data_IF_223249048674
#
_entry.id   IF_223249048674
#
_cell.length_a   1.000
_cell.length_b   1.000
_cell.length_c   1.000
_cell.angle_alpha   90.00
_cell.angle_beta   90.00
_cell.angle_gamma   90.00
#
_symmetry.space_group_name_H-M   'P 1'
#
loop_
_entity.id
_entity.type
_entity.pdbx_description
1 polymer ?
#
# COMPACT_ATOMS: atom_id res chain seq x y z
N UNK A 1 17.83 4.18 -8.66
CA UNK A 1 18.82 5.66 -7.95
C UNK A 1 19.50 5.87 -6.86
N UNK A 2 20.43 6.16 -6.63
CA UNK A 2 21.00 6.06 -5.62
C UNK A 2 20.92 6.42 -4.79
N UNK A 3 20.12 7.69 -4.72
CA UNK A 3 19.45 8.68 -3.69
C UNK A 3 17.66 8.51 -3.49
N UNK A 4 17.06 7.56 -3.59
CA UNK A 4 16.18 7.31 -2.96
C UNK A 4 15.75 7.83 -1.26
N UNK A 5 16.58 6.21 -0.89
CA UNK A 5 16.58 6.67 0.70
C UNK A 5 16.75 8.20 1.15
N UNK A 6 17.76 8.85 0.56
CA UNK A 6 17.72 10.90 1.15
C UNK A 6 16.56 11.37 0.67
N UNK A 7 16.02 11.06 -0.51
CA UNK A 7 14.73 11.68 -0.86
C UNK A 7 13.80 11.54 0.11
N UNK A 8 13.72 9.93 0.22
CA UNK A 8 12.20 9.48 1.29
C UNK A 8 12.73 10.09 2.63
N UNK A 9 14.19 10.36 3.22
CA UNK A 9 13.97 10.62 4.54
C UNK A 9 14.50 12.46 4.61
N UNK A 10 14.11 12.83 3.68
CA UNK A 10 13.92 14.32 3.17
C UNK A 10 12.80 15.15 3.39
N UNK A 11 11.38 14.21 2.92
CA UNK A 11 10.16 14.08 3.06
C UNK A 11 9.64 13.90 4.57
N UNK A 12 9.94 13.05 4.70
CA UNK A 12 9.67 12.68 6.19
C UNK A 12 10.24 13.39 7.59
N UNK A 13 11.07 14.55 7.42
CA UNK A 13 11.17 15.39 8.10
C UNK A 13 11.13 16.77 7.69
N UNK A 14 10.95 17.19 6.68
CA UNK A 14 9.53 18.21 5.87
C UNK A 14 8.26 17.98 6.46
N UNK A 15 8.06 17.02 6.27
CA UNK A 15 6.15 16.79 6.56
C UNK A 15 5.72 16.13 7.88
N UNK A 16 7.10 15.79 8.71
CA UNK A 16 6.52 15.48 9.87
C UNK A 16 6.00 13.94 9.50
N UNK A 17 6.40 13.08 8.37
CA UNK A 17 5.35 11.97 8.10
C UNK A 17 5.69 10.78 9.32
N UNK A 18 4.59 9.72 9.47
CA UNK A 18 4.54 8.72 9.98
C UNK A 18 4.62 7.52 9.16
N UNK A 19 3.90 7.89 8.02
CA UNK A 19 4.27 6.58 6.50
C UNK A 19 3.42 7.67 5.14
N UNK A 20 4.37 7.16 4.08
CA UNK A 20 4.13 7.83 2.94
C UNK A 20 4.60 6.11 1.66
N UNK A 21 4.24 6.61 0.34
CA UNK A 21 3.78 6.11 -0.81
C UNK A 21 3.98 6.98 -2.12
N UNK A 22 4.53 5.94 -3.12
CA UNK A 22 4.72 6.81 -3.87
C UNK A 22 4.34 6.37 -5.29
N UNK A 23 4.63 6.39 -6.33
CA UNK A 23 4.26 6.07 -7.86
C UNK A 23 5.42 4.96 -8.09
N UNK A 24 5.09 4.55 -9.09
CA UNK A 24 5.57 3.49 -9.60
C UNK A 24 6.01 3.38 -11.18
N UNK A 25 6.55 3.13 -11.97
CA UNK A 25 6.66 2.26 -13.34
C UNK A 25 6.52 0.73 -13.65
N UNK A 26 5.59 0.07 -13.94
CA UNK A 26 5.24 -0.77 -14.74
C UNK A 26 6.28 -1.35 -15.93
N UNK A 27 6.75 -2.04 -15.79
CA UNK A 27 7.94 -2.66 -16.80
C UNK A 27 6.96 -4.53 -16.96
N UNK A 28 7.15 -4.09 -18.46
CA UNK A 28 7.22 -6.06 -18.41
C UNK A 28 8.21 -5.85 -20.10
N UNK A 29 8.14 -7.21 -20.15
CA UNK A 29 9.25 -7.57 -21.43
C UNK A 29 9.05 -7.23 -22.88
N UNK A 30 7.72 -7.41 -23.04
CA UNK A 30 7.29 -7.06 -24.49
C UNK A 30 6.33 -5.83 -24.45
N UNK A 31 6.20 -5.06 -23.27
CA UNK A 31 5.50 -3.88 -24.04
C UNK A 31 6.05 -2.68 -23.38
N UNK A 32 5.58 -1.39 -23.53
CA UNK A 32 6.49 -0.09 -23.44
C UNK A 32 5.98 -0.19 -21.62
N UNK A 33 7.13 0.55 -20.36
CA UNK A 33 6.83 0.67 -19.79
C UNK A 33 5.33 2.17 -19.26
N UNK A 34 4.44 0.99 -18.44
CA UNK A 34 3.13 1.92 -17.88
C UNK A 34 3.47 2.73 -16.73
N UNK A 35 2.92 3.57 -16.07
CA UNK A 35 2.42 4.44 -15.05
C UNK A 35 1.70 3.57 -14.16
N UNK A 36 2.23 3.10 -12.99
CA UNK A 36 1.73 2.63 -11.93
C UNK A 36 0.26 3.49 -11.21
N UNK A 37 -0.49 3.06 -10.67
CA UNK A 37 -1.76 2.86 -10.32
C UNK A 37 -2.01 3.93 -8.62
N UNK A 38 -0.72 4.30 -8.21
CA UNK A 38 -0.39 4.88 -6.64
C UNK A 38 -1.34 6.10 -6.58
N UNK A 39 -1.94 6.51 -6.14
CA UNK A 39 -2.52 7.90 -6.12
C UNK A 39 -3.06 8.10 -4.59
N UNK A 40 -3.37 9.73 -4.21
CA UNK A 40 -3.58 9.73 -2.98
C UNK A 40 -5.33 9.29 -2.35
N UNK A 41 -5.48 9.64 -1.10
CA UNK A 41 -7.07 9.33 -1.02
C UNK A 41 -7.66 10.77 -0.56
N UNK A 42 -6.56 11.58 -0.47
CA UNK A 42 -7.18 13.10 -0.09
C UNK A 42 -8.83 13.66 -0.82
N UNK A 43 -8.71 12.64 -2.00
CA UNK A 43 -10.34 13.39 -2.62
C UNK A 43 -11.44 12.39 -2.17
N UNK A 44 -11.29 11.48 -1.19
CA UNK A 44 -11.98 10.49 -0.60
C UNK A 44 -12.11 11.02 0.93
N UNK A 45 -13.68 11.19 1.65
CA UNK A 45 -13.73 11.38 2.72
C UNK A 45 -13.39 10.90 4.05
N UNK A 46 -11.87 11.41 4.08
CA UNK A 46 -10.80 10.72 5.03
C UNK A 46 -11.42 11.29 6.92
N UNK A 47 -11.16 12.06 6.80
CA UNK A 47 -12.48 12.39 8.19
C UNK A 47 -13.37 11.06 8.91
N UNK A 48 -13.56 10.49 7.94
CA UNK A 48 -14.57 9.60 8.54
C UNK A 48 -13.56 7.96 8.32
N UNK A 49 -12.63 8.15 7.79
CA UNK A 49 -11.80 6.60 7.82
C UNK A 49 -12.35 5.97 6.89
N UNK A 50 -12.98 6.18 6.18
CA UNK A 50 -13.59 5.27 4.85
C UNK A 50 -12.67 4.34 3.87
N UNK A 51 -11.34 4.97 4.13
CA UNK A 51 -10.55 4.03 3.30
C UNK A 51 -10.90 2.53 2.88
N UNK A 52 -11.05 1.74 3.83
CA UNK A 52 -11.66 0.29 3.67
C UNK A 52 -13.00 0.53 2.70
N UNK A 53 -14.10 1.30 3.04
CA UNK A 53 -15.38 1.23 2.53
C UNK A 53 -14.87 1.99 0.82
N UNK A 54 -14.36 2.12 -0.06
CA UNK A 54 -13.86 2.92 -1.06
C UNK A 54 -13.85 1.35 -2.01
N UNK A 55 -13.42 0.05 -1.01
CA UNK A 55 -12.45 -0.90 -1.95
C UNK A 55 -11.78 -0.68 -3.29
N UNK A 56 -10.82 0.50 -3.09
CA UNK A 56 -9.62 0.84 -3.56
C UNK A 56 -8.67 1.09 -2.66
N UNK A 57 -7.77 0.32 -3.43
CA UNK A 57 -5.99 0.35 -3.08
C UNK A 57 -5.63 1.35 -3.89
N UNK A 58 -5.08 2.58 -3.38
CA UNK A 58 -4.01 3.22 -4.17
C UNK A 58 -2.66 3.93 -3.41
N UNK A 59 -2.52 2.87 -2.23
CA UNK A 59 -1.07 3.15 -1.56
C UNK A 59 -0.44 1.96 -2.07
N UNK A 60 -0.12 1.79 -3.28
CA UNK A 60 0.97 0.80 -3.72
C UNK A 60 2.20 0.81 -3.47
N UNK A 61 3.01 1.13 -4.55
CA UNK A 61 4.98 1.05 -4.68
C UNK A 61 5.25 2.48 -4.86
N UNK A 62 6.32 2.65 -3.96
CA UNK A 62 7.04 2.11 -3.41
C UNK A 62 6.63 2.51 -1.67
N UNK A 63 6.71 2.03 -0.51
CA UNK A 63 5.90 2.13 0.85
C UNK A 63 6.78 2.38 1.57
N UNK A 64 6.85 3.11 2.36
CA UNK A 64 7.64 3.80 3.66
C UNK A 64 6.78 4.05 4.66
N UNK A 65 7.06 3.40 6.19
CA UNK A 65 6.91 4.08 7.24
C UNK A 65 7.55 3.74 8.74
N UNK A 66 7.46 4.49 9.90
CA UNK A 66 7.95 3.93 10.99
C UNK A 66 7.78 2.02 11.13
N UNK A 67 8.91 1.48 11.49
CA UNK A 67 8.40 0.10 12.40
C UNK A 67 7.50 0.42 13.14
N UNK A 68 7.60 1.45 14.64
CA UNK A 68 6.53 1.29 15.48
C UNK A 68 4.65 1.61 15.13
N UNK A 69 4.87 2.35 13.63
CA UNK A 69 3.29 2.45 13.15
C UNK A 69 2.62 0.92 13.03
N UNK A 70 3.63 -0.05 12.31
CA UNK A 70 2.96 -1.59 12.15
C UNK A 70 3.57 -2.08 13.38
N UNK A 71 3.62 -1.91 14.27
CA UNK A 71 3.81 -3.02 15.41
C UNK A 71 2.43 -2.60 16.24
N UNK A 72 1.78 -1.42 15.65
CA UNK A 72 0.40 -1.41 16.58
C UNK A 72 -0.55 -1.86 15.75
N UNK A 73 -0.49 -2.57 14.37
CA UNK A 73 -1.34 -3.69 13.84
C UNK A 73 -1.78 -4.35 14.49
N UNK A 74 -3.28 -4.63 15.04
CA UNK A 74 -3.67 -5.85 15.67
C UNK A 74 -3.70 -7.18 14.85
N UNK A 75 -3.33 -8.33 15.21
CA UNK A 75 -2.79 -9.48 14.36
C UNK A 75 -4.33 -9.80 13.52
N UNK A 76 -5.37 -9.98 14.08
CA UNK A 76 -6.46 -10.17 14.01
C UNK A 76 -6.52 -9.41 12.83
N UNK A 77 -6.35 -8.39 12.14
CA UNK A 77 -6.58 -7.76 11.22
C UNK A 77 -6.20 -7.98 9.76
N UNK A 78 -4.40 -9.24 10.30
CA UNK A 78 -3.70 -9.36 9.40
C UNK A 78 -4.01 -10.92 8.84
N UNK A 79 -5.08 -11.36 9.55
CA UNK A 79 -5.75 -12.50 9.76
C UNK A 79 -6.83 -13.26 9.09
N UNK A 80 -7.60 -13.91 8.07
CA UNK A 80 -8.27 -14.30 7.67
C UNK A 80 -9.00 -15.10 8.78
N UNK A 81 -10.56 -14.96 8.40
CA UNK A 81 -11.55 -15.71 9.41
C UNK A 81 -11.46 -16.78 10.25
N UNK A 82 -10.45 -17.36 9.63
CA UNK A 82 -10.35 -18.84 10.43
C UNK A 82 -8.51 -18.98 11.23
N UNK A 83 -7.47 -17.72 11.04
CA UNK A 83 -6.83 -16.93 11.94
C UNK A 83 -5.37 -17.25 11.29
N UNK A 84 -5.37 -17.30 9.71
CA UNK A 84 -4.40 -17.44 9.36
C UNK A 84 -4.16 -16.11 8.39
N UNK A 85 -2.86 -16.25 8.81
CA UNK A 85 -2.41 -14.90 7.82
C UNK A 85 -2.66 -14.74 6.16
N UNK A 86 -2.95 -13.31 5.68
CA UNK A 86 -3.61 -13.07 4.30
C UNK A 86 -2.11 -14.00 3.62
N UNK A 87 -2.70 -14.62 2.08
CA UNK A 87 -1.76 -15.00 1.34
C UNK A 87 -1.35 -14.42 0.30
N UNK A 88 -2.61 -13.03 -0.07
CA UNK A 88 -2.88 -12.79 -0.91
C UNK A 88 -3.64 -11.25 -0.20
N UNK A 89 -3.14 -9.96 -1.07
CA UNK A 89 -3.72 -8.82 -0.34
C UNK A 89 -3.12 -8.39 0.93
N UNK A 90 -2.19 -9.27 1.37
CA UNK A 90 -1.90 -8.92 3.11
C UNK A 90 -0.90 -7.26 3.18
N UNK A 91 -0.74 -6.88 1.65
CA UNK A 91 -0.25 -5.44 1.68
C UNK A 91 -1.67 -4.16 2.00
N UNK A 92 -2.50 -4.74 1.14
CA UNK A 92 -3.92 -3.93 1.39
C UNK A 92 -3.88 -3.66 3.08
N UNK A 93 -3.83 -5.35 3.34
CA UNK A 93 -4.35 -4.99 5.38
C UNK A 93 -3.50 -4.14 5.85
N UNK A 94 -2.31 -4.38 5.60
CA UNK A 94 -1.01 -3.49 6.32
C UNK A 94 -1.23 -2.19 5.97
N UNK A 95 -1.20 -1.82 4.90
CA UNK A 95 -1.26 -0.14 4.62
C UNK A 95 -2.59 0.79 5.17
N UNK A 96 -3.58 -0.37 4.82
CA UNK A 96 -5.14 0.61 5.28
C UNK A 96 -5.03 0.58 6.74
N UNK A 97 -4.07 -0.76 7.62
CA UNK A 97 -4.15 -0.12 9.18
C UNK A 97 -3.52 1.09 9.50
N UNK A 98 -2.38 1.36 8.42
CA UNK A 98 -1.45 2.06 8.92
C UNK A 98 -2.17 3.39 8.54
N UNK A 99 -2.56 3.26 7.23
CA UNK A 99 -3.07 4.85 6.99
C UNK A 99 -4.41 5.64 7.93
N UNK A 100 -5.47 4.21 8.35
CA UNK A 100 -5.91 4.90 9.62
C UNK A 100 -5.54 5.04 11.39
N UNK A 101 -4.46 4.47 10.98
CA UNK A 101 -3.72 4.70 12.61
C UNK A 101 -2.82 6.30 12.56
N UNK A 102 -2.30 6.40 11.41
CA UNK A 102 -1.37 7.59 11.33
C UNK A 102 -2.17 8.99 10.88
N UNK A 103 -3.54 9.08 10.32
CA UNK A 103 -3.82 10.27 10.08
C UNK A 103 -4.17 11.38 10.68
N UNK A 104 -3.34 12.70 10.44
CA UNK A 104 -3.13 12.74 8.81
C UNK A 104 -1.99 12.97 8.48
N UNK A 105 -0.62 12.00 9.30
CA UNK A 105 0.72 11.90 9.04
C UNK A 105 0.69 10.91 8.16
N UNK A 106 0.15 11.25 7.24
CA UNK A 106 0.56 10.16 5.90
C UNK A 106 0.97 11.06 4.86
N UNK A 107 1.19 11.10 3.39
CA UNK A 107 1.59 11.54 2.02
C UNK A 107 1.52 10.47 0.91
N UNK A 108 0.88 11.05 -0.07
CA UNK A 108 0.96 10.11 -1.53
C UNK A 108 2.27 11.38 -2.09
N UNK A 109 3.44 10.53 -2.10
CA UNK A 109 4.25 11.56 -3.51
C UNK A 109 4.71 10.73 -4.67
N UNK A 110 3.78 11.36 -5.47
CA UNK A 110 4.16 11.21 -6.58
C UNK A 110 5.16 10.93 -7.70
N UNK A 111 6.34 11.54 -6.79
CA UNK A 111 7.59 11.12 -7.84
C UNK A 111 8.15 9.59 -7.75
N UNK A 112 8.07 8.94 -9.23
CA UNK A 112 8.47 7.01 -9.15
C UNK A 112 9.83 7.48 -9.05
N UNK A 113 9.45 6.32 -8.14
CA UNK A 113 11.24 5.99 -7.00
C UNK A 113 11.38 4.61 -7.00
N UNK A 114 10.59 3.15 -8.14
CA UNK A 114 10.43 2.17 -7.92
C UNK A 114 9.38 1.58 -9.45
N UNK A 115 10.41 0.59 -9.95
CA UNK A 115 10.18 0.08 -11.00
C UNK A 115 9.53 -1.35 -10.34
N UNK A 116 8.40 -1.72 -10.99
CA UNK A 116 7.89 -2.84 -10.79
C UNK A 116 7.65 -4.05 -11.74
N UNK A 117 7.92 -4.82 -11.85
CA UNK A 117 8.09 -5.78 -13.57
C UNK A 117 6.89 -6.63 -12.74
N UNK A 118 6.27 -6.50 -14.05
CA UNK A 118 5.04 -7.61 -13.47
C UNK A 118 4.91 -8.58 -14.70
N UNK A 119 5.99 -9.39 -15.02
CA UNK A 119 5.64 -10.27 -15.82
C UNK A 119 6.94 -11.21 -15.44
N UNK A 120 6.98 -11.60 -14.06
CA UNK A 120 7.92 -12.21 -13.09
C UNK A 120 7.28 -13.69 -12.86
N UNK A 121 6.22 -14.19 -12.66
CA UNK A 121 4.83 -15.07 -12.64
C UNK A 121 4.78 -15.16 -11.03
N UNK A 122 4.86 -14.24 -10.59
CA UNK A 122 5.26 -14.07 -8.81
C UNK A 122 4.25 -13.27 -8.20
N UNK A 123 3.50 -12.57 -8.89
CA UNK A 123 2.35 -11.04 -8.60
C UNK A 123 1.25 -11.86 -8.19
N UNK A 124 1.11 -11.49 -6.73
CA UNK A 124 -0.64 -12.21 -6.49
C UNK A 124 -1.78 -11.97 -7.11
N UNK A 125 -1.41 -11.19 -7.84
CA UNK A 125 -3.03 -11.41 -9.01
C UNK A 125 -2.92 -12.77 -9.92
N UNK A 126 -1.71 -13.21 -10.24
CA UNK A 126 -1.74 -14.39 -11.08
C UNK A 126 -1.80 -15.23 -10.59
N UNK A 127 -0.90 -15.57 -8.91
CA UNK A 127 -1.17 -16.87 -8.71
C UNK A 127 -2.38 -17.56 -7.79
N UNK A 128 -3.14 -16.10 -7.23
CA UNK A 128 -3.57 -16.65 -6.20
C UNK A 128 -5.32 -15.49 -6.30
N UNK A 129 -6.48 -15.42 -7.18
CA UNK A 129 -7.09 -14.88 -7.25
C UNK A 129 -8.04 -14.97 -6.33
N UNK A 130 -8.09 -15.88 -6.09
CA UNK A 130 -9.52 -16.85 -5.73
C UNK A 130 -9.21 -16.08 -4.02
N UNK A 131 -7.86 -16.30 -3.25
CA UNK A 131 -8.00 -15.81 -2.05
C UNK A 131 -7.33 -14.43 -2.04
N UNK A 132 -7.07 -13.48 -3.08
CA UNK A 132 -6.59 -12.11 -2.80
C UNK A 132 -8.16 -11.58 -2.71
N UNK A 133 -9.56 -11.85 -3.41
CA UNK A 133 -10.36 -11.59 -3.42
C UNK A 133 -11.11 -11.79 -2.14
N UNK A 134 -11.09 -13.56 -1.31
CA UNK A 134 -11.37 -13.37 -0.01
C UNK A 134 -10.56 -12.45 0.63
N UNK A 135 -9.36 -12.44 0.48
CA UNK A 135 -9.24 -11.56 1.91
C UNK A 135 -9.71 -9.93 1.65
N UNK A 136 -9.17 -9.23 0.29
CA UNK A 136 -10.21 -8.12 0.47
C UNK A 136 -11.53 -7.51 0.40
N UNK A 137 -12.70 -8.98 0.59
CA UNK A 137 -13.44 -8.86 1.24
C UNK A 137 -13.64 -8.87 2.71
N UNK A 138 -12.97 -9.46 3.43
CA UNK A 138 -12.83 -9.24 4.86
C UNK A 138 -11.80 -7.77 4.96
N UNK A 139 -11.00 -7.48 4.55
CA UNK A 139 -10.46 -6.48 4.54
C UNK A 139 -11.46 -4.69 4.89
N UNK A 140 -11.88 -4.78 3.57
CA UNK A 140 -12.73 -3.66 3.22
C UNK A 140 -14.39 -4.04 4.32
N UNK A 141 -14.67 -4.81 4.97
CA UNK A 141 -15.92 -4.71 6.11
C UNK A 141 -14.73 -4.84 7.47
N UNK A 142 -14.06 -4.73 7.65
CA UNK A 142 -13.62 -4.48 9.46
C UNK A 142 -12.88 -3.45 9.14
#
# INVERSE_FOLDING_TARGET
GTNVLSFLNAVYQKEKLAMMWNNFIQITTNSRPAMGFSRSYENYDVSYKHYRSTGMFYSSHLKSFFVDLFRQIKVEDLQTYDGKFYGGASDTAIMLSMIEMSYPRWKYVPEIVYEYRYDTGQEGMVVNRVAQGQALAKITKT
#
